data_IF_675808666638
#
_entry.id   IF_675808666638
#
_cell.length_a   1.000
_cell.length_b   1.000
_cell.length_c   1.000
_cell.angle_alpha   90.00
_cell.angle_beta   90.00
_cell.angle_gamma   90.00
#
_symmetry.space_group_name_H-M   'P 1'
#
loop_
_entity.id
_entity.type
_entity.pdbx_description
1 polymer ?
#
# COMPACT_ATOMS: atom_id res chain seq x y z
N UNK A 1 41.42 25.62 17.19
CA UNK A 1 40.70 25.47 15.44
C UNK A 1 40.11 24.60 15.08
N UNK A 2 41.76 23.20 15.50
CA UNK A 2 40.92 21.94 14.88
C UNK A 2 39.70 21.55 15.39
N UNK A 3 39.63 21.23 16.50
CA UNK A 3 38.66 21.21 17.56
C UNK A 3 37.51 21.61 17.56
N UNK A 4 37.23 22.55 17.29
CA UNK A 4 35.64 23.33 17.14
C UNK A 4 35.46 22.84 15.47
N UNK A 5 36.18 22.59 14.78
CA UNK A 5 35.35 22.47 13.44
C UNK A 5 35.19 20.52 13.34
N UNK A 6 35.78 20.07 14.24
CA UNK A 6 35.33 18.86 14.30
C UNK A 6 34.13 18.20 15.27
N UNK A 7 33.69 19.15 15.90
CA UNK A 7 32.32 19.28 16.96
C UNK A 7 31.15 19.92 15.79
N UNK A 8 31.87 20.95 15.11
CA UNK A 8 30.33 21.19 13.76
C UNK A 8 30.70 20.43 13.11
N UNK A 9 31.18 19.23 12.63
CA UNK A 9 31.01 18.13 11.56
C UNK A 9 30.58 17.41 12.02
N UNK A 10 30.58 17.19 13.64
CA UNK A 10 29.47 15.65 14.82
C UNK A 10 28.02 16.25 14.60
N UNK A 11 27.81 17.77 14.76
CA UNK A 11 26.79 18.12 14.80
C UNK A 11 26.17 17.73 13.45
N UNK A 12 26.35 18.19 12.04
CA UNK A 12 25.84 18.17 11.29
C UNK A 12 24.97 16.54 10.86
N UNK A 13 25.71 15.72 11.66
CA UNK A 13 25.19 14.40 11.36
C UNK A 13 23.90 13.91 12.17
N UNK A 14 23.55 14.79 13.68
CA UNK A 14 22.28 14.54 14.09
C UNK A 14 21.34 15.28 13.98
N UNK A 15 21.81 16.08 13.05
CA UNK A 15 20.63 16.94 12.39
C UNK A 15 19.68 16.24 11.17
N UNK A 16 19.87 14.88 10.90
CA UNK A 16 19.10 14.80 9.62
C UNK A 16 17.96 14.11 9.88
N UNK A 17 16.90 14.61 9.61
CA UNK A 17 15.48 13.72 9.47
C UNK A 17 15.61 12.46 9.45
N UNK A 18 15.29 11.34 10.21
CA UNK A 18 14.85 9.92 10.40
C UNK A 18 13.47 9.64 9.50
N UNK A 19 14.03 9.29 8.41
CA UNK A 19 12.96 9.14 7.14
C UNK A 19 11.97 8.24 7.91
N UNK A 20 11.22 7.87 9.16
CA UNK A 20 10.70 7.03 9.50
C UNK A 20 9.46 7.09 8.44
N UNK A 21 8.80 5.98 7.76
CA UNK A 21 8.41 5.47 6.55
C UNK A 21 6.83 5.32 7.89
N UNK A 22 5.70 5.74 7.66
CA UNK A 22 4.81 5.30 8.67
C UNK A 22 4.27 3.85 8.22
N UNK A 23 4.39 2.63 9.39
CA UNK A 23 3.96 1.50 9.18
C UNK A 23 2.54 1.83 9.09
N UNK A 24 1.62 1.30 8.24
CA UNK A 24 -0.24 1.17 8.48
C UNK A 24 -0.45 -0.44 9.11
N UNK A 25 -1.59 -0.68 9.72
CA UNK A 25 -2.01 -2.01 9.80
C UNK A 25 -3.35 -1.77 9.64
N UNK A 26 -3.90 -3.14 8.78
CA UNK A 26 -5.41 -3.13 8.69
C UNK A 26 -5.57 -3.93 7.35
N UNK A 27 -6.84 -4.64 7.57
CA UNK A 27 -7.11 -5.48 6.44
C UNK A 27 -7.31 -4.39 5.12
N UNK A 28 -6.44 -4.89 3.95
CA UNK A 28 -6.56 -4.12 2.55
C UNK A 28 -6.95 -5.07 1.62
N UNK A 29 -7.18 -4.57 0.59
CA UNK A 29 -7.58 -5.98 -0.80
C UNK A 29 -6.14 -5.16 -1.57
N UNK A 30 -5.50 -6.44 -1.87
CA UNK A 30 -4.46 -6.11 -2.33
C UNK A 30 -4.50 -7.23 -3.52
N UNK A 31 -3.28 -6.65 -4.55
CA UNK A 31 -3.33 -7.36 -6.17
C UNK A 31 -1.76 -7.78 -6.22
N UNK A 32 -1.52 -8.88 -7.29
CA UNK A 32 0.03 -8.61 -7.13
C UNK A 32 0.59 -7.71 -8.34
N UNK A 33 -0.49 -6.85 -9.18
CA UNK A 33 0.27 -6.26 -10.42
C UNK A 33 -0.70 -4.93 -10.18
N UNK A 34 0.02 -3.74 -10.79
CA UNK A 34 -0.63 -2.71 -11.19
C UNK A 34 -2.00 -2.70 -12.11
N UNK A 35 -1.77 -3.93 -13.28
CA UNK A 35 -2.94 -4.00 -13.99
C UNK A 35 -4.07 -4.93 -13.16
N UNK A 36 -3.90 -5.73 -12.58
CA UNK A 36 -4.89 -6.17 -12.03
C UNK A 36 -5.54 -5.49 -10.89
N UNK A 37 -5.09 -4.54 -10.18
CA UNK A 37 -5.96 -3.47 -8.86
C UNK A 37 -6.63 -2.71 -9.86
N UNK A 38 -5.85 -1.88 -11.08
CA UNK A 38 -6.44 -1.04 -11.84
C UNK A 38 -7.72 -2.19 -12.07
N UNK A 39 -7.77 -3.44 -12.83
CA UNK A 39 -9.09 -4.06 -13.78
C UNK A 39 -10.20 -4.43 -12.48
N UNK A 40 -9.45 -4.11 -11.08
CA UNK A 40 -10.70 -4.62 -10.14
C UNK A 40 -11.31 -2.88 -10.18
N UNK A 41 -10.42 -2.23 -10.06
CA UNK A 41 -11.25 -0.82 -9.34
C UNK A 41 -12.11 -0.31 -10.90
N UNK A 42 -11.68 -0.98 -11.95
CA UNK A 42 -12.77 -0.72 -13.01
C UNK A 42 -14.36 -1.49 -13.01
N UNK A 43 -13.65 -2.58 -12.00
CA UNK A 43 -14.71 -3.68 -11.99
C UNK A 43 -15.70 -3.67 -10.68
N UNK A 44 -14.98 -2.81 -9.69
CA UNK A 44 -15.44 -2.39 -8.70
C UNK A 44 -17.25 -1.93 -8.35
N UNK A 45 -18.19 -2.45 -8.24
CA UNK A 45 -19.79 -2.34 -8.14
C UNK A 45 -19.90 -1.86 -6.41
N UNK A 46 -19.14 -1.95 -5.54
CA UNK A 46 -19.65 -1.82 -4.09
C UNK A 46 -19.53 -3.51 -3.61
N UNK A 47 -19.11 -4.61 -4.39
CA UNK A 47 -18.89 -6.06 -4.02
C UNK A 47 -17.60 -6.28 -3.78
N UNK A 48 -16.71 -6.63 -3.00
CA UNK A 48 -15.21 -6.58 -2.85
C UNK A 48 -14.84 -8.16 -3.48
N UNK A 49 -15.69 -9.14 -2.96
CA UNK A 49 -15.70 -10.89 -3.07
C UNK A 49 -15.89 -11.11 -4.86
N UNK A 50 -17.20 -11.04 -5.54
CA UNK A 50 -17.04 -10.87 -6.65
C UNK A 50 -16.15 -10.69 -8.02
N UNK A 51 -15.81 -8.81 -7.11
CA UNK A 51 -15.17 -8.34 -8.05
C UNK A 51 -13.64 -9.48 -8.14
N UNK A 52 -12.99 -9.61 -7.16
CA UNK A 52 -11.95 -10.06 -6.74
C UNK A 52 -11.96 -11.40 -7.61
N UNK A 53 -13.07 -12.46 -7.39
CA UNK A 53 -12.93 -13.68 -8.20
C UNK A 53 -12.96 -13.31 -9.47
N UNK A 54 -13.47 -12.35 -9.93
CA UNK A 54 -13.68 -12.06 -11.10
C UNK A 54 -12.48 -11.78 -11.97
N UNK A 55 -11.49 -10.91 -11.20
CA UNK A 55 -9.88 -10.71 -11.23
C UNK A 55 -8.94 -11.68 -11.52
N UNK A 56 -8.87 -12.60 -10.67
CA UNK A 56 -8.58 -14.06 -10.12
C UNK A 56 -8.14 -14.90 -11.47
N UNK A 57 -9.89 -15.30 -11.79
CA UNK A 57 -10.08 -16.14 -12.92
C UNK A 57 -9.91 -15.42 -14.37
N UNK A 58 -9.92 -13.85 -14.46
CA UNK A 58 -9.15 -12.59 -15.96
C UNK A 58 -7.60 -13.12 -15.45
N UNK A 59 -7.19 -13.34 -14.33
CA UNK A 59 -5.48 -13.79 -14.57
C UNK A 59 -5.11 -14.86 -14.62
N UNK A 60 -6.19 -15.61 -14.63
CA UNK A 60 -5.84 -17.37 -14.25
C UNK A 60 -4.77 -18.12 -13.21
N UNK A 61 -5.18 -17.45 -12.28
CA UNK A 61 -4.48 -16.93 -10.79
C UNK A 61 -5.12 -16.82 -9.81
N UNK A 62 -5.88 -17.80 -8.85
CA UNK A 62 -6.75 -17.81 -7.71
C UNK A 62 -6.05 -16.44 -6.39
N UNK A 63 -4.57 -16.30 -6.83
CA UNK A 63 -3.85 -16.07 -5.64
C UNK A 63 -3.82 -14.28 -6.40
N UNK A 64 -3.87 -13.66 -7.66
CA UNK A 64 -3.77 -12.55 -8.17
C UNK A 64 -4.40 -11.30 -7.24
N UNK A 65 -5.35 -11.47 -6.60
CA UNK A 65 -6.19 -10.23 -5.69
C UNK A 65 -7.00 -11.14 -4.36
N UNK A 66 -6.73 -10.48 -3.20
CA UNK A 66 -7.07 -11.10 -1.95
C UNK A 66 -7.50 -10.04 -1.03
N UNK A 67 -8.04 -9.86 -0.33
CA UNK A 67 -7.80 -9.43 1.33
C UNK A 67 -7.28 -10.23 1.92
N UNK A 68 -6.21 -9.18 3.07
CA UNK A 68 -5.59 -9.84 3.98
C UNK A 68 -5.53 -8.27 4.98
N UNK A 69 -5.16 -8.71 6.32
CA UNK A 69 -5.09 -8.35 7.59
C UNK A 69 -3.30 -7.67 7.41
N UNK A 70 -2.64 -6.69 7.11
CA UNK A 70 -1.27 -6.42 6.88
C UNK A 70 -0.70 -5.56 7.59
N UNK A 71 0.48 -5.00 7.66
CA UNK A 71 1.19 -4.04 8.44
C UNK A 71 2.18 -3.92 6.96
N UNK A 72 1.99 -2.78 6.41
CA UNK A 72 1.84 -2.14 5.52
C UNK A 72 2.70 -0.69 5.28
N UNK A 73 3.78 -0.89 4.45
CA UNK A 73 4.14 1.38 4.39
C UNK A 73 3.61 1.59 2.61
N UNK A 74 2.76 2.32 2.54
CA UNK A 74 2.24 3.15 1.46
C UNK A 74 2.83 3.97 0.45
N UNK A 75 3.16 3.60 -0.53
CA UNK A 75 4.05 4.02 -1.59
C UNK A 75 3.37 5.56 -2.20
N UNK A 76 3.83 5.85 -3.38
CA UNK A 76 3.35 6.70 -3.91
C UNK A 76 1.79 6.48 -4.89
N UNK A 77 1.04 7.51 -5.38
CA UNK A 77 -0.07 6.79 -6.09
C UNK A 77 0.54 7.28 -7.45
N UNK A 78 0.10 6.22 -8.04
CA UNK A 78 0.22 5.68 -9.21
C UNK A 78 -0.22 6.07 -10.31
N UNK A 79 -2.01 6.23 -10.10
CA UNK A 79 -2.77 6.81 -10.97
C UNK A 79 -4.26 6.83 -10.61
N UNK A 80 -5.00 6.91 -11.25
CA UNK A 80 -6.73 7.01 -10.97
C UNK A 80 -7.62 6.02 -11.67
N UNK A 81 -8.35 5.40 -10.96
CA UNK A 81 -9.10 4.33 -11.82
C UNK A 81 -10.81 4.70 -11.38
N UNK A 82 -11.76 4.88 -12.33
CA UNK A 82 -12.91 4.99 -11.65
C UNK A 82 -14.11 3.62 -12.05
N UNK A 83 -14.65 3.28 -11.38
CA UNK A 83 -15.75 2.13 -11.68
C UNK A 83 -17.15 3.16 -12.03
N UNK A 84 -18.61 2.88 -11.91
CA UNK A 84 -19.71 3.49 -12.31
C UNK A 84 -19.92 4.33 -11.41
N UNK A 85 -19.63 4.12 -9.64
CA UNK A 85 -19.92 4.43 -9.00
C UNK A 85 -18.78 4.98 -7.54
N UNK A 86 -17.27 4.67 -8.27
CA UNK A 86 -16.64 4.65 -7.35
C UNK A 86 -15.38 5.23 -7.91
N UNK A 87 -14.28 6.44 -7.33
CA UNK A 87 -13.21 6.48 -7.89
C UNK A 87 -12.19 6.38 -6.64
N UNK A 88 -10.75 5.79 -7.13
CA UNK A 88 -10.02 5.00 -6.62
C UNK A 88 -8.22 6.02 -7.02
N UNK A 89 -7.26 5.81 -6.16
CA UNK A 89 -6.04 5.76 -6.10
C UNK A 89 -5.78 4.27 -6.61
N UNK A 90 -4.69 4.29 -7.41
CA UNK A 90 -3.97 2.92 -7.68
C UNK A 90 -1.94 3.36 -6.68
N UNK A 91 -2.62 2.56 -5.58
CA UNK A 91 -1.59 2.65 -4.84
C UNK A 91 -0.22 1.14 -4.64
N UNK A 92 0.72 1.69 -4.69
CA UNK A 92 1.65 0.33 -4.40
C UNK A 92 2.06 0.21 -2.97
N UNK A 93 1.73 -0.84 -2.26
CA UNK A 93 2.07 -1.05 -0.28
C UNK A 93 3.17 -1.90 -0.38
N UNK A 94 4.30 -1.54 0.04
CA UNK A 94 5.61 -2.71 0.86
C UNK A 94 4.92 -3.53 1.95
N UNK A 95 4.34 -4.43 1.73
CA UNK A 95 4.10 -5.37 2.95
C UNK A 95 5.11 -5.56 3.59
N UNK A 96 5.13 -5.58 4.89
CA UNK A 96 6.47 -5.64 5.73
C UNK A 96 5.78 -6.93 7.03
N UNK A 97 4.81 -7.14 7.02
CA UNK A 97 4.20 -7.81 7.86
C UNK A 97 2.77 -8.55 7.88
N UNK A 98 2.26 -9.50 8.26
CA UNK A 98 1.30 -9.86 8.81
C UNK A 98 0.38 -9.77 10.01
N UNK A 99 -0.99 -8.85 10.14
CA UNK A 99 -1.16 -9.42 11.59
C UNK A 99 -1.92 -10.49 11.69
N UNK A 100 -1.98 -10.90 12.98
CA UNK A 100 -2.24 -12.29 13.21
C UNK A 100 -2.90 -11.92 14.40
N UNK A 101 -3.48 -13.18 15.32
CA UNK A 101 -4.29 -12.89 16.92
C UNK A 101 -3.26 -12.70 17.63
N UNK A 102 -1.91 -13.38 17.20
CA UNK A 102 -0.80 -12.83 18.32
C UNK A 102 0.25 -11.81 18.09
N UNK A 103 -0.46 -10.84 17.16
CA UNK A 103 0.03 -9.50 16.68
C UNK A 103 0.78 -9.71 15.47
N UNK A 104 1.92 -8.55 14.88
CA UNK A 104 2.19 -8.47 13.85
C UNK A 104 3.08 -9.58 13.73
N UNK A 105 3.16 -10.39 12.83
CA UNK A 105 4.32 -11.61 12.28
C UNK A 105 5.11 -10.52 10.95
N UNK A 106 6.51 -10.38 11.12
CA UNK A 106 7.43 -10.38 9.73
C UNK A 106 7.22 -11.08 8.90
N UNK A 107 7.18 -10.38 8.09
CA UNK A 107 7.52 -11.74 6.28
C UNK A 107 8.68 -10.86 5.78
N UNK A 108 9.06 -11.89 4.16
CA UNK A 108 9.50 -10.99 3.57
C UNK A 108 8.91 -10.06 2.78
N UNK A 109 9.90 -9.00 2.80
CA UNK A 109 8.55 -7.60 2.13
C UNK A 109 8.34 -8.10 0.84
N UNK A 110 7.44 -7.43 0.18
CA UNK A 110 6.56 -7.74 -1.52
C UNK A 110 6.01 -6.20 -1.22
N UNK A 111 6.28 -5.76 -2.72
CA UNK A 111 5.67 -4.97 -3.15
C UNK A 111 4.13 -5.29 -3.61
N UNK A 112 3.46 -4.73 -3.08
CA UNK A 112 1.47 -5.08 -3.54
C UNK A 112 0.88 -4.13 -3.85
N UNK A 113 -0.36 -4.28 -5.16
CA UNK A 113 -0.82 -3.54 -4.95
C UNK A 113 -1.99 -3.03 -4.56
N UNK A 114 -3.01 -1.76 -4.09
CA UNK A 114 -4.29 -1.89 -3.49
C UNK A 114 -5.07 -0.48 -4.36
N UNK A 115 -5.93 -0.23 -3.85
CA UNK A 115 -7.32 1.03 -4.09
C UNK A 115 -7.00 1.57 -3.01
N UNK A 116 -7.34 2.93 -3.15
CA UNK A 116 -7.46 3.94 -1.83
C UNK A 116 -8.68 4.66 -2.02
N UNK A 117 -9.97 4.42 -1.88
CA UNK A 117 -11.33 5.10 -2.47
C UNK A 117 -10.93 6.96 -2.18
N UNK A 118 -11.32 7.60 -3.46
CA UNK A 118 -11.43 8.81 -3.22
C UNK A 118 -12.27 9.31 -2.94
N UNK A 119 -12.59 10.25 -1.19
CA UNK A 119 -13.66 11.10 -0.69
C UNK A 119 -13.24 12.13 -1.12
N UNK A 120 -14.50 12.33 -2.10
CA UNK A 120 -14.68 14.20 -2.64
C UNK A 120 -15.46 14.69 -1.46
N UNK A 121 -14.93 15.74 -0.30
CA UNK A 121 -15.66 16.49 0.39
C UNK A 121 -16.11 17.29 -0.88
N UNK A 122 -17.56 17.83 -0.37
CA UNK A 122 -18.04 18.91 -0.76
C UNK A 122 -17.25 20.00 -0.01
N UNK A 123 -16.72 21.20 -0.80
CA UNK A 123 -16.26 22.27 -0.23
C UNK A 123 -17.53 23.32 -0.24
#
# INVERSE_FOLDING_TARGET
>A
MKSALRIALLSLIVGLPAQAHEVETGAIMICDTQKQVERLGQLFDGKPKPTIRQVNIEANDPGACGVADLAYVRGKVLGTVRSKSHTFHVVPVLVVGVNTEEGVRPVEAAVLFTLVEVREHAI
#
